data_IF_612367539877
#
_entry.id   IF_612367539877
#
_cell.length_a   1.000
_cell.length_b   1.000
_cell.length_c   1.000
_cell.angle_alpha   90.00
_cell.angle_beta   90.00
_cell.angle_gamma   90.00
#
_symmetry.space_group_name_H-M   'P 1'
#
loop_
_entity.id
_entity.type
_entity.pdbx_description
1 polymer ?
#
# COMPACT_ATOMS: atom_id res chain seq x y z
N UNK A 1 24.08 -18.13 -11.87
CA UNK A 1 22.95 -18.12 -11.15
C UNK A 1 22.22 -19.19 -11.85
N UNK A 2 20.95 -19.87 -11.39
CA UNK A 2 19.94 -20.72 -11.87
C UNK A 2 19.29 -19.86 -13.45
N UNK A 3 18.95 -20.66 -14.44
CA UNK A 3 18.07 -20.44 -15.38
C UNK A 3 16.88 -20.51 -15.86
N UNK A 4 16.03 -19.98 -16.39
CA UNK A 4 14.76 -20.42 -16.73
C UNK A 4 14.25 -19.88 -18.29
N UNK A 5 13.82 -20.71 -18.77
CA UNK A 5 13.47 -19.95 -19.78
C UNK A 5 11.56 -19.48 -19.62
N UNK A 6 10.78 -18.34 -20.27
CA UNK A 6 9.61 -17.32 -20.22
C UNK A 6 9.68 -17.36 -21.52
N UNK A 7 7.93 -17.74 -22.02
CA UNK A 7 7.66 -16.80 -23.06
C UNK A 7 6.88 -15.29 -22.55
N UNK A 8 7.61 -14.60 -23.87
CA UNK A 8 7.48 -13.06 -23.83
C UNK A 8 6.31 -13.14 -24.89
N UNK A 9 5.39 -11.85 -24.17
CA UNK A 9 4.69 -11.22 -25.27
C UNK A 9 5.53 -10.47 -26.15
N UNK A 10 5.12 -10.34 -27.11
CA UNK A 10 5.39 -8.86 -28.44
C UNK A 10 5.56 -7.55 -27.53
N UNK A 11 4.98 -7.23 -26.92
CA UNK A 11 5.16 -5.79 -26.05
C UNK A 11 5.88 -5.95 -25.13
N UNK A 12 5.99 -6.96 -24.23
CA UNK A 12 6.78 -7.44 -23.36
C UNK A 12 8.65 -7.05 -23.73
N UNK A 13 8.43 -8.04 -25.04
CA UNK A 13 9.77 -7.88 -25.57
C UNK A 13 10.17 -6.52 -26.06
N UNK A 14 9.30 -5.95 -26.41
CA UNK A 14 9.22 -4.33 -26.92
C UNK A 14 10.11 -3.73 -25.81
N UNK A 15 8.97 -3.70 -24.78
CA UNK A 15 9.58 -2.80 -23.62
C UNK A 15 10.85 -2.98 -22.90
N UNK A 16 11.12 -4.78 -22.83
CA UNK A 16 12.61 -5.02 -22.40
C UNK A 16 13.50 -4.63 -23.48
N UNK A 17 13.66 -4.45 -24.71
CA UNK A 17 14.92 -3.99 -25.69
C UNK A 17 14.87 -2.50 -25.57
N UNK A 18 13.99 -1.81 -25.54
CA UNK A 18 14.01 -0.78 -24.77
C UNK A 18 14.35 0.24 -23.95
N UNK A 19 14.32 -1.02 -22.78
CA UNK A 19 15.23 -0.39 -21.77
C UNK A 19 16.32 -0.82 -21.69
N UNK A 20 16.84 -2.24 -22.78
CA UNK A 20 18.37 -2.22 -22.70
C UNK A 20 19.24 -1.27 -23.73
N UNK A 21 18.55 -1.40 -24.99
CA UNK A 21 19.20 -0.05 -25.62
C UNK A 21 19.05 1.44 -25.45
N UNK A 22 18.27 1.67 -24.15
CA UNK A 22 18.20 2.59 -23.29
C UNK A 22 19.94 3.06 -22.63
N UNK A 23 20.57 1.77 -22.31
CA UNK A 23 21.61 1.39 -21.48
C UNK A 23 21.00 1.46 -19.86
N UNK A 24 19.85 1.38 -19.87
CA UNK A 24 19.57 1.48 -18.55
C UNK A 24 19.67 0.23 -17.64
N UNK A 25 19.34 -0.84 -18.24
CA UNK A 25 19.71 -2.29 -18.03
C UNK A 25 20.65 -2.97 -19.26
N UNK A 26 21.60 -3.87 -18.47
CA UNK A 26 22.34 -4.60 -19.58
C UNK A 26 22.35 -5.58 -20.22
N UNK A 27 21.20 -6.17 -19.79
CA UNK A 27 20.36 -7.57 -20.37
C UNK A 27 18.82 -7.36 -19.81
N UNK A 28 18.23 -8.42 -20.64
CA UNK A 28 17.02 -9.02 -20.00
C UNK A 28 16.97 -9.21 -18.90
N UNK A 29 17.78 -9.67 -18.64
CA UNK A 29 17.91 -10.54 -17.04
C UNK A 29 17.95 -9.76 -15.87
N UNK A 30 18.19 -8.43 -15.87
CA UNK A 30 18.38 -7.57 -15.06
C UNK A 30 17.15 -6.83 -15.18
N UNK A 31 16.53 -6.56 -15.93
CA UNK A 31 15.36 -5.98 -16.46
C UNK A 31 14.10 -6.84 -15.94
N UNK A 32 14.03 -8.47 -15.79
CA UNK A 32 13.13 -9.20 -15.46
C UNK A 32 13.51 -9.52 -13.76
N UNK A 33 14.72 -9.15 -13.60
CA UNK A 33 14.70 -9.36 -12.02
C UNK A 33 14.28 -8.19 -11.25
N UNK A 34 14.75 -7.20 -11.99
CA UNK A 34 13.76 -6.02 -11.20
C UNK A 34 12.26 -5.56 -11.30
N UNK A 35 12.26 -6.28 -12.34
CA UNK A 35 10.46 -6.13 -12.38
C UNK A 35 10.27 -7.55 -11.13
N UNK A 36 10.54 -8.28 -11.01
CA UNK A 36 10.30 -9.37 -10.17
C UNK A 36 10.29 -8.81 -8.60
N UNK A 37 11.60 -7.99 -8.42
CA UNK A 37 11.43 -6.91 -7.17
C UNK A 37 10.50 -6.22 -7.10
N UNK A 38 10.12 -5.85 -7.53
CA UNK A 38 8.54 -4.68 -7.86
C UNK A 38 7.56 -5.44 -7.66
N UNK A 39 7.33 -7.04 -7.89
CA UNK A 39 6.54 -8.09 -7.36
C UNK A 39 6.54 -8.54 -5.87
N UNK A 40 8.03 -8.44 -5.36
CA UNK A 40 7.81 -8.98 -4.25
C UNK A 40 7.18 -8.17 -3.09
N UNK A 41 7.98 -6.50 -3.50
CA UNK A 41 7.71 -5.23 -2.62
C UNK A 41 6.23 -5.16 -2.67
N UNK A 42 5.71 -5.13 -4.08
CA UNK A 42 4.26 -5.16 -3.75
C UNK A 42 3.57 -5.81 -2.82
N UNK A 43 4.07 -7.15 -3.03
CA UNK A 43 3.11 -8.36 -1.95
C UNK A 43 3.34 -7.80 -0.76
N UNK A 44 4.43 -7.80 -0.18
CA UNK A 44 4.74 -7.34 0.54
C UNK A 44 4.07 -6.12 1.44
N UNK A 45 4.27 -4.78 0.63
CA UNK A 45 3.34 -3.74 0.64
C UNK A 45 1.71 -4.43 1.05
N UNK A 46 1.05 -5.26 0.27
CA UNK A 46 -0.18 -5.30 0.17
C UNK A 46 -0.24 -6.14 1.65
N UNK A 47 0.52 -6.95 2.26
CA UNK A 47 0.50 -8.14 3.26
C UNK A 47 0.10 -6.94 5.16
N UNK A 48 1.60 -6.22 4.82
CA UNK A 48 1.90 -4.99 6.08
C UNK A 48 0.38 -4.59 5.54
N UNK A 49 -0.21 -3.67 4.82
CA UNK A 49 -1.41 -2.92 4.71
C UNK A 49 -2.66 -3.88 5.25
N UNK A 50 -2.87 -4.85 4.65
CA UNK A 50 -3.88 -6.07 5.26
C UNK A 50 -3.88 -5.89 6.82
N UNK A 51 -2.25 -6.59 7.36
CA UNK A 51 -2.35 -6.93 8.73
C UNK A 51 -2.46 -5.51 9.51
N UNK A 52 -2.22 -4.07 9.08
CA UNK A 52 -2.31 -3.15 9.90
C UNK A 52 -4.04 -2.64 9.82
N UNK A 53 -4.75 -3.32 8.41
CA UNK A 53 -6.31 -2.76 8.93
C UNK A 53 -6.87 -4.02 9.28
N UNK A 54 -6.08 -5.25 9.59
CA UNK A 54 -6.61 -6.17 10.89
C UNK A 54 -6.57 -5.91 11.81
N UNK A 55 -5.29 -5.18 12.55
CA UNK A 55 -5.01 -4.23 13.46
C UNK A 55 -6.07 -3.38 14.14
N UNK A 56 -6.76 -2.63 12.99
CA UNK A 56 -7.43 -1.46 13.33
C UNK A 56 -8.43 -2.01 13.65
N UNK A 57 -9.03 -2.57 13.02
CA UNK A 57 -10.38 -3.07 12.85
C UNK A 57 -10.93 -4.08 14.22
N UNK A 58 -9.67 -4.86 14.60
CA UNK A 58 -9.77 -5.42 16.06
C UNK A 58 -9.85 -4.48 17.21
N UNK A 59 -8.82 -3.45 16.98
CA UNK A 59 -9.22 -2.25 18.14
C UNK A 59 -10.44 -1.52 17.94
N UNK A 60 -11.37 -1.17 17.14
CA UNK A 60 -12.47 -0.76 16.92
C UNK A 60 -13.52 -1.69 17.69
N UNK A 61 -13.20 -2.88 17.05
CA UNK A 61 -14.53 -4.08 17.94
C UNK A 61 -14.23 -3.84 18.71
N UNK A 62 -12.80 -4.07 19.76
CA UNK A 62 -12.98 -3.48 20.99
C UNK A 62 -13.55 -2.59 21.60
N UNK A 63 -12.71 -1.38 20.91
CA UNK A 63 -13.94 -0.03 21.70
C UNK A 63 -15.62 -0.46 21.39
N UNK A 64 -16.09 -0.99 20.57
CA UNK A 64 -17.12 -1.14 20.16
C UNK A 64 -18.09 -1.64 21.47
N UNK A 65 -17.31 -3.20 21.75
CA UNK A 65 -17.62 -4.15 22.92
C UNK A 65 -17.88 -3.69 23.79
N UNK A 66 -16.49 -2.34 24.26
CA UNK A 66 -16.77 -1.87 25.50
C UNK A 66 -17.28 -0.26 25.57
N UNK A 67 -17.95 0.04 24.78
CA UNK A 67 -19.08 1.13 24.46
C UNK A 67 -18.13 2.40 24.30
N UNK A 68 -17.55 2.19 23.68
CA UNK A 68 -16.37 3.36 23.12
C UNK A 68 -16.51 3.99 22.16
N UNK A 69 -18.00 3.83 21.63
CA UNK A 69 -18.34 4.40 20.59
C UNK A 69 -19.24 5.81 20.51
N UNK A 70 -19.97 6.29 19.59
CA UNK A 70 -20.32 7.31 19.53
C UNK A 70 -21.30 7.77 18.50
N UNK A 71 -22.93 7.63 18.82
CA UNK A 71 -23.98 7.22 17.89
C UNK A 71 -23.68 8.62 17.19
N UNK A 72 -23.69 8.16 15.43
CA UNK A 72 -23.62 9.74 15.16
C UNK A 72 -24.52 9.60 12.99
N UNK A 73 -25.96 10.21 13.27
CA UNK A 73 -26.72 10.70 12.48
C UNK A 73 -26.21 10.23 11.05
N UNK A 74 -26.84 9.46 9.94
CA UNK A 74 -26.02 9.72 8.78
C UNK A 74 -25.83 10.82 8.21
N UNK A 75 -26.36 11.96 8.17
CA UNK A 75 -26.20 13.37 7.78
C UNK A 75 -25.16 14.15 9.03
N UNK A 76 -24.92 13.89 9.82
CA UNK A 76 -24.13 14.54 10.31
C UNK A 76 -22.39 13.73 10.25
N UNK A 77 -21.95 13.17 9.64
CA UNK A 77 -20.94 12.15 9.61
C UNK A 77 -19.68 12.91 9.12
N UNK A 78 -20.03 14.17 8.37
CA UNK A 78 -18.98 15.16 7.69
C UNK A 78 -18.13 15.83 8.56
N UNK A 79 -19.89 16.61 9.31
CA UNK A 79 -19.37 17.53 10.57
C UNK A 79 -18.84 16.80 11.80
N UNK A 80 -19.17 15.17 12.10
CA UNK A 80 -18.45 15.00 13.08
C UNK A 80 -17.56 14.50 13.15
N UNK A 81 -16.62 13.86 11.17
CA UNK A 81 -14.95 13.93 10.99
C UNK A 81 -14.48 15.37 10.99
N UNK A 82 -15.07 16.02 11.15
CA UNK A 82 -14.55 17.74 10.75
C UNK A 82 -14.31 17.97 12.13
N UNK A 83 -14.91 17.67 13.00
CA UNK A 83 -14.63 18.00 14.69
C UNK A 83 -13.38 17.43 15.29
N UNK A 84 -13.54 16.16 14.74
CA UNK A 84 -12.22 14.81 15.18
C UNK A 84 -11.22 15.37 14.56
N UNK A 85 -11.06 15.94 13.40
CA UNK A 85 -9.91 16.54 12.72
C UNK A 85 -9.00 17.63 13.58
N UNK A 86 -10.11 18.31 13.96
CA UNK A 86 -9.70 19.57 14.53
C UNK A 86 -9.57 18.89 15.98
N UNK A 87 -10.04 18.45 16.33
CA UNK A 87 -9.69 17.66 18.15
C UNK A 87 -8.33 16.62 18.06
N UNK A 88 -8.30 16.16 17.38
CA UNK A 88 -6.75 15.48 16.47
C UNK A 88 -5.52 16.80 16.34
N UNK A 89 -5.75 17.24 15.37
CA UNK A 89 -4.66 18.32 15.52
C UNK A 89 -4.16 19.47 16.60
N UNK A 90 -5.38 19.95 17.39
CA UNK A 90 -4.91 20.32 18.67
C UNK A 90 -4.06 19.34 19.45
N UNK A 91 -4.52 18.11 19.84
CA UNK A 91 -3.63 17.16 20.38
C UNK A 91 -2.03 17.23 20.06
N UNK A 92 -1.91 17.18 18.59
CA UNK A 92 -0.71 16.95 18.19
C UNK A 92 -0.11 18.46 18.46
N UNK A 93 -0.09 19.46 18.35
CA UNK A 93 0.36 20.73 18.59
C UNK A 93 0.20 20.77 19.92
N UNK A 94 -0.03 20.19 21.04
CA UNK A 94 0.38 20.45 22.42
C UNK A 94 1.28 19.49 23.24
N UNK A 95 2.29 18.36 21.79
CA UNK A 95 2.84 17.46 22.25
C UNK A 95 4.57 18.14 22.03
N UNK A 96 4.48 19.05 21.56
CA UNK A 96 5.72 19.67 21.14
C UNK A 96 6.40 21.22 22.12
#
# INVERSE_FOLDING_TARGET
>A
MPTRNVVLTDHQQDVIEMLVDSGRYQNASEVLREGLRLVEQRENEDELKLDALRRAAQVGLADLASGRFRDVKPGAIEAAMGRLGVEAGKRAGRTT
#
